data_IF_103141123572
#
_entry.id   IF_103141123572
#
_cell.length_a   1.000
_cell.length_b   1.000
_cell.length_c   1.000
_cell.angle_alpha   90.00
_cell.angle_beta   90.00
_cell.angle_gamma   90.00
#
_symmetry.space_group_name_H-M   'P 1'
#
loop_
_entity.id
_entity.type
_entity.pdbx_description
1 polymer ?
#
# COMPACT_ATOMS: atom_id res chain seq x y z
N UNK A 1 -9.49 -11.95 -3.89
CA UNK A 1 -9.32 -11.96 -5.73
C UNK A 1 -8.41 -12.89 -6.40
N UNK A 2 -8.23 -13.93 -6.92
CA UNK A 2 -7.22 -14.49 -7.67
C UNK A 2 -7.83 -15.14 -9.10
N UNK A 3 -6.59 -15.16 -9.98
CA UNK A 3 -6.75 -16.43 -11.24
C UNK A 3 -5.53 -16.82 -11.78
N UNK A 4 -5.88 -18.25 -11.96
CA UNK A 4 -4.42 -18.81 -12.29
C UNK A 4 -3.80 -19.88 -11.01
N UNK A 5 -2.89 -20.39 -11.24
CA UNK A 5 -2.43 -21.94 -10.38
C UNK A 5 -1.21 -21.36 -9.41
N UNK A 6 -0.83 -19.96 -9.30
CA UNK A 6 0.19 -19.42 -8.87
C UNK A 6 -0.50 -18.72 -7.26
N UNK A 7 -1.35 -17.73 -7.85
CA UNK A 7 -2.26 -16.94 -6.95
C UNK A 7 -2.98 -18.13 -6.28
N UNK A 8 -3.61 -19.07 -6.56
CA UNK A 8 -4.37 -19.86 -5.94
C UNK A 8 -3.39 -20.60 -4.82
N UNK A 9 -2.10 -20.79 -5.18
CA UNK A 9 -1.54 -21.89 -4.72
C UNK A 9 -0.68 -20.87 -3.30
N UNK A 10 -0.67 -19.60 -3.43
CA UNK A 10 -0.23 -18.48 -2.74
C UNK A 10 -1.20 -18.34 -1.55
N UNK A 11 -2.56 -18.43 -2.29
CA UNK A 11 -3.97 -17.86 -1.51
C UNK A 11 -4.12 -19.41 -0.34
N UNK A 12 -3.76 -20.67 -0.69
CA UNK A 12 -3.47 -21.68 -0.02
C UNK A 12 -2.48 -22.15 0.93
N UNK A 13 -1.51 -21.59 0.73
CA UNK A 13 -0.17 -21.82 0.90
C UNK A 13 0.25 -20.92 2.37
N UNK A 14 -0.11 -19.44 2.25
CA UNK A 14 0.34 -19.00 3.48
C UNK A 14 -0.81 -17.68 3.50
N UNK A 15 -1.54 -17.41 2.39
CA UNK A 15 -2.96 -16.27 2.90
C UNK A 15 -3.90 -17.41 3.63
N UNK A 16 -4.43 -18.29 3.37
CA UNK A 16 -5.31 -18.79 4.19
C UNK A 16 -4.80 -19.41 5.65
N UNK A 17 -3.53 -19.94 5.48
CA UNK A 17 -3.45 -20.75 6.61
C UNK A 17 -3.09 -19.60 7.78
N UNK A 18 -2.71 -18.75 7.53
CA UNK A 18 -2.04 -17.15 8.28
C UNK A 18 -3.74 -16.38 9.39
N UNK A 19 -4.68 -16.59 8.21
CA UNK A 19 -5.88 -16.33 8.17
C UNK A 19 -6.88 -17.09 9.24
N UNK A 20 -6.25 -18.72 9.41
CA UNK A 20 -6.72 -19.21 9.91
C UNK A 20 -5.58 -19.92 11.46
N UNK A 21 -5.05 -19.31 11.57
CA UNK A 21 -4.40 -18.39 12.72
C UNK A 21 -5.42 -18.36 13.87
N UNK A 22 -5.41 -19.24 14.99
CA UNK A 22 -6.39 -18.96 16.47
C UNK A 22 -7.21 -17.80 16.33
N UNK A 23 -6.31 -16.55 16.87
CA UNK A 23 -6.87 -15.17 16.82
C UNK A 23 -7.27 -14.27 15.64
N UNK A 24 -7.15 -15.32 14.51
CA UNK A 24 -7.62 -14.53 12.89
C UNK A 24 -9.36 -15.17 13.38
N UNK A 25 -10.02 -15.96 11.62
CA UNK A 25 -10.89 -16.04 11.05
C UNK A 25 -11.76 -17.14 12.91
N UNK A 26 -10.56 -18.27 13.06
CA UNK A 26 -11.45 -18.68 14.01
C UNK A 26 -11.65 -18.01 15.34
N UNK A 27 -11.14 -16.58 15.64
CA UNK A 27 -11.78 -15.30 17.12
C UNK A 27 -12.69 -14.63 16.59
N UNK A 28 -13.45 -14.77 15.02
CA UNK A 28 -14.62 -13.95 14.79
C UNK A 28 -16.35 -15.22 15.77
N UNK A 29 -16.33 -14.42 16.62
CA UNK A 29 -17.28 -15.33 17.10
C UNK A 29 -18.71 -15.65 16.86
N UNK A 30 -19.19 -14.46 15.85
CA UNK A 30 -20.49 -14.36 15.30
C UNK A 30 -20.25 -15.12 14.15
N UNK A 31 -20.39 -16.37 13.63
CA UNK A 31 -19.90 -17.09 12.52
C UNK A 31 -21.89 -16.95 11.73
N UNK A 32 -22.59 -16.70 12.00
CA UNK A 32 -23.77 -16.20 11.35
C UNK A 32 -24.15 -15.09 10.36
N UNK A 33 -23.08 -14.19 10.09
CA UNK A 33 -23.28 -13.14 9.40
C UNK A 33 -22.13 -12.85 8.76
N UNK A 34 -20.78 -13.69 9.01
CA UNK A 34 -19.85 -13.31 7.92
C UNK A 34 -19.83 -14.35 6.61
N UNK A 35 -19.14 -13.60 5.55
CA UNK A 35 -18.52 -14.42 4.68
C UNK A 35 -17.10 -13.85 3.82
N UNK A 36 -16.72 -15.18 3.74
CA UNK A 36 -15.09 -14.97 2.96
C UNK A 36 -15.74 -15.26 1.43
N UNK A 37 -15.40 -14.05 0.84
CA UNK A 37 -15.82 -13.90 -0.72
C UNK A 37 -14.61 -13.92 -1.44
N UNK A 38 -14.64 -15.07 -2.54
CA UNK A 38 -13.92 -15.45 -3.35
C UNK A 38 -14.20 -14.92 -4.46
N UNK A 39 -13.75 -13.75 -5.41
CA UNK A 39 -13.60 -13.82 -6.54
C UNK A 39 -12.51 -13.88 -7.77
N UNK A 40 -13.17 -15.13 -7.98
CA UNK A 40 -11.95 -16.05 -9.07
C UNK A 40 -12.67 -16.86 -10.13
N UNK A 41 -11.73 -17.76 -11.29
CA UNK A 41 -12.68 -18.16 -11.96
C UNK A 41 -13.01 -19.32 -11.96
N UNK A 42 -14.50 -19.74 -12.55
CA UNK A 42 -14.92 -21.20 -12.17
C UNK A 42 -13.89 -22.62 -11.96
N UNK A 43 -12.81 -22.31 -12.96
CA UNK A 43 -11.54 -23.67 -12.67
C UNK A 43 -10.99 -23.32 -11.61
N UNK A 44 -10.74 -22.57 -11.41
CA UNK A 44 -9.78 -21.88 -9.76
C UNK A 44 -10.31 -22.50 -8.73
N UNK A 45 -12.09 -22.07 -8.32
CA UNK A 45 -13.12 -22.36 -7.56
C UNK A 45 -13.06 -23.73 -7.03
N UNK A 46 -13.42 -24.49 -8.49
CA UNK A 46 -13.63 -25.79 -9.06
C UNK A 46 -12.04 -26.77 -7.83
N UNK A 47 -10.70 -26.00 -8.18
CA UNK A 47 -9.61 -26.52 -7.52
C UNK A 47 -9.11 -26.34 -6.26
N UNK A 48 -9.58 -24.95 -5.67
CA UNK A 48 -10.00 -24.56 -4.43
C UNK A 48 -10.67 -25.37 -3.45
N UNK A 49 -11.84 -25.92 -3.66
CA UNK A 49 -12.53 -26.43 -3.25
C UNK A 49 -12.02 -28.23 -2.73
N UNK A 50 -11.82 -28.38 -3.19
CA UNK A 50 -11.19 -29.55 -3.26
C UNK A 50 -9.62 -29.48 -2.22
N UNK A 51 -9.31 -28.21 -1.95
CA UNK A 51 -8.15 -28.42 -0.94
C UNK A 51 -8.27 -28.15 0.45
N UNK A 52 -7.55 -28.82 1.22
CA UNK A 52 -7.68 -29.21 2.62
C UNK A 52 -7.84 -28.05 3.33
N UNK A 53 -7.63 -27.34 3.17
CA UNK A 53 -7.40 -25.56 3.93
C UNK A 53 -8.38 -25.01 3.44
N UNK A 54 -9.57 -25.39 2.52
CA UNK A 54 -11.35 -25.19 2.03
C UNK A 54 -11.86 -25.60 3.37
N UNK A 55 -11.46 -26.72 3.62
CA UNK A 55 -12.15 -27.64 4.02
C UNK A 55 -12.23 -26.67 5.95
N UNK A 56 -11.21 -26.51 6.18
CA UNK A 56 -10.74 -26.43 7.16
C UNK A 56 -11.37 -24.87 7.12
N UNK A 57 -11.36 -23.91 6.42
CA UNK A 57 -12.00 -22.27 6.63
C UNK A 57 -13.41 -22.57 6.74
N UNK A 58 -14.58 -23.50 5.46
CA UNK A 58 -15.51 -23.82 5.94
C UNK A 58 -16.14 -23.94 7.72
N UNK A 59 -15.41 -24.48 8.35
CA UNK A 59 -15.95 -24.62 9.86
C UNK A 59 -15.95 -23.48 10.13
N UNK A 60 -15.52 -22.44 10.23
CA UNK A 60 -15.62 -20.98 10.48
C UNK A 60 -16.41 -20.06 9.74
N UNK A 61 -16.07 -19.68 8.52
CA UNK A 61 -16.71 -18.86 7.71
C UNK A 61 -17.70 -19.53 6.72
N UNK A 62 -18.33 -18.35 6.05
CA UNK A 62 -19.47 -19.37 4.83
C UNK A 62 -18.60 -18.70 3.94
N UNK A 63 -17.69 -19.52 2.94
CA UNK A 63 -17.09 -19.13 1.68
C UNK A 63 -18.31 -19.16 0.30
N UNK A 64 -18.75 -17.89 0.03
CA UNK A 64 -19.10 -17.13 -1.13
C UNK A 64 -18.12 -17.00 -2.66
N UNK A 65 -18.76 -17.77 -3.48
CA UNK A 65 -18.40 -17.34 -4.94
C UNK A 65 -18.47 -16.18 -5.99
N UNK A 66 -17.96 -15.75 -6.22
CA UNK A 66 -18.24 -14.54 -6.67
C UNK A 66 -17.20 -15.19 -8.44
N UNK A 67 -18.36 -15.11 -9.76
CA UNK A 67 -17.42 -15.71 -10.46
C UNK A 67 -16.87 -14.30 -11.53
N UNK A 68 -15.24 -14.65 -12.25
CA UNK A 68 -15.31 -13.27 -12.74
C UNK A 68 -15.04 -13.58 -13.95
N UNK A 69 -14.51 -13.18 -15.21
CA UNK A 69 -13.77 -14.15 -16.58
C UNK A 69 -12.30 -13.58 -16.13
N UNK A 70 -11.22 -14.53 -17.26
CA UNK A 70 -10.07 -14.46 -17.22
C UNK A 70 -9.80 -12.73 -17.64
N UNK A 71 -8.79 -12.38 -17.22
CA UNK A 71 -8.60 -10.60 -17.74
C UNK A 71 -8.39 -11.21 -19.09
N UNK A 72 -8.81 -10.30 -20.38
CA UNK A 72 -8.79 -9.50 -21.53
C UNK A 72 -7.44 -9.48 -21.79
N UNK A 73 -6.67 -10.16 -23.28
CA UNK A 73 -5.62 -10.08 -23.59
C UNK A 73 -4.92 -8.26 -23.76
N UNK A 74 -4.27 -8.19 -22.91
CA UNK A 74 -3.01 -6.86 -22.99
C UNK A 74 -3.50 -5.95 -21.78
N UNK A 75 -4.93 -6.50 -20.87
CA UNK A 75 -5.15 -5.77 -19.68
C UNK A 75 -4.08 -6.51 -18.77
N UNK A 76 -3.55 -5.45 -17.71
CA UNK A 76 -2.62 -5.15 -16.17
C UNK A 76 -3.15 -6.28 -15.59
N UNK A 77 -2.69 -6.84 -14.73
CA UNK A 77 -3.15 -7.65 -13.46
C UNK A 77 -4.24 -6.80 -12.72
N UNK A 78 -3.64 -5.87 -12.41
CA UNK A 78 -4.12 -4.70 -11.66
C UNK A 78 -5.63 -4.16 -11.74
N UNK A 79 -5.49 -3.75 -13.63
CA UNK A 79 -7.10 -3.22 -13.84
C UNK A 79 -8.23 -4.26 -13.77
N UNK A 80 -7.69 -5.26 -13.96
CA UNK A 80 -8.42 -7.03 -13.94
C UNK A 80 -8.90 -7.03 -12.28
N UNK A 81 -8.15 -6.84 -11.61
CA UNK A 81 -8.24 -7.29 -9.82
C UNK A 81 -9.59 -6.09 -9.78
N UNK A 82 -9.88 -4.68 -10.43
CA UNK A 82 -10.75 -4.11 -10.28
C UNK A 82 -12.17 -4.38 -10.14
N UNK A 83 -12.05 -5.71 -10.75
CA UNK A 83 -13.44 -6.37 -11.53
C UNK A 83 -14.15 -7.04 -10.25
N UNK A 84 -13.23 -7.85 -9.71
CA UNK A 84 -13.75 -8.37 -8.44
C UNK A 84 -13.84 -7.63 -7.37
N UNK A 85 -12.91 -6.44 -7.15
CA UNK A 85 -13.30 -5.27 -5.98
C UNK A 85 -14.36 -4.65 -5.90
N UNK A 86 -14.70 -4.10 -7.28
CA UNK A 86 -15.93 -3.87 -7.89
C UNK A 86 -17.18 -4.83 -6.77
N UNK A 87 -17.06 -5.99 -7.13
CA UNK A 87 -18.21 -6.39 -6.97
C UNK A 87 -18.52 -7.15 -5.88
N UNK A 88 -17.33 -7.54 -4.88
CA UNK A 88 -17.25 -7.54 -3.36
C UNK A 88 -17.57 -6.17 -2.33
N UNK A 89 -17.25 -5.05 -3.34
CA UNK A 89 -16.76 -3.81 -2.55
C UNK A 89 -18.47 -3.33 -2.58
N UNK A 90 -19.48 -3.58 -3.65
CA UNK A 90 -20.73 -3.21 -4.32
C UNK A 90 -22.06 -3.97 -3.27
N UNK A 91 -21.53 -5.54 -3.12
CA UNK A 91 -21.80 -6.34 -1.93
C UNK A 91 -21.87 -5.84 -0.77
N UNK A 92 -20.69 -5.84 -0.15
CA UNK A 92 -20.81 -5.11 1.20
C UNK A 92 -21.56 -3.85 1.37
N UNK A 93 -21.63 -2.83 0.10
CA UNK A 93 -22.23 -1.49 0.59
C UNK A 93 -23.56 -1.89 0.56
N UNK A 94 -23.82 -2.94 -0.56
CA UNK A 94 -25.14 -3.29 -0.08
C UNK A 94 -25.95 -4.32 1.13
N UNK A 95 -25.15 -4.92 1.93
CA UNK A 95 -25.69 -5.36 3.09
C UNK A 95 -25.43 -4.36 4.28
N UNK A 96 -24.61 -3.84 4.11
CA UNK A 96 -23.88 -2.35 4.88
C UNK A 96 -23.28 -3.01 6.04
N UNK A 97 -22.74 -4.41 5.06
CA UNK A 97 -21.30 -4.74 5.88
C UNK A 97 -19.61 -4.07 6.15
N UNK A 98 -19.13 -4.39 7.11
CA UNK A 98 -17.89 -4.48 6.89
C UNK A 98 -16.97 -4.89 5.83
N UNK A 99 -16.29 -4.70 5.21
CA UNK A 99 -15.62 -5.65 4.08
C UNK A 99 -13.71 -5.41 4.40
N UNK A 100 -13.55 -6.43 4.83
CA UNK A 100 -11.96 -6.75 4.95
C UNK A 100 -11.33 -7.12 3.42
N UNK A 101 -10.56 -6.63 2.77
CA UNK A 101 -9.69 -6.52 1.27
C UNK A 101 -8.32 -7.06 1.46
N UNK A 102 -8.62 -8.40 0.93
CA UNK A 102 -7.15 -9.67 0.90
C UNK A 102 -6.85 -9.84 -0.29
N UNK A 103 -5.66 -9.99 -0.87
CA UNK A 103 -4.76 -10.44 -1.70
C UNK A 103 -3.91 -11.60 -1.43
N UNK A 104 -4.18 -12.60 -2.77
CA UNK A 104 -3.59 -14.31 -2.15
C UNK A 104 -2.64 -13.72 -2.20
N UNK A 105 -0.93 -12.85 -2.60
CA UNK A 105 -0.03 -13.04 -2.41
C UNK A 105 0.20 -12.18 -1.24
N UNK A 106 -0.52 -12.30 0.29
CA UNK A 106 -0.50 -11.98 1.51
C UNK A 106 -0.46 -12.48 2.72
N UNK A 107 0.59 -12.28 3.72
CA UNK A 107 0.40 -13.40 5.01
C UNK A 107 0.09 -11.81 6.17
N UNK A 108 -0.88 -12.24 7.01
CA UNK A 108 -0.74 -11.74 7.78
C UNK A 108 -0.42 -12.32 9.49
N UNK A 109 -0.30 -11.33 10.07
CA UNK A 109 0.09 -11.86 11.88
C UNK A 109 -1.14 -12.23 12.61
N UNK A 110 -0.51 -13.47 13.61
CA UNK A 110 -1.99 -13.94 14.30
C UNK A 110 -2.11 -12.49 14.90
N UNK A 111 -3.65 -12.87 15.67
CA UNK A 111 -4.30 -11.83 16.11
C UNK A 111 -4.93 -10.42 15.25
N UNK A 112 -4.75 -10.53 13.80
CA UNK A 112 -4.75 -9.13 12.98
C UNK A 112 -6.18 -9.21 13.18
N UNK A 113 -7.10 -10.15 12.92
CA UNK A 113 -8.64 -9.98 12.55
C UNK A 113 -9.35 -9.64 13.86
N UNK A 114 -8.70 -10.12 14.89
CA UNK A 114 -9.52 -9.66 16.13
C UNK A 114 -9.40 -8.30 16.41
N UNK A 115 -8.06 -7.60 15.98
CA UNK A 115 -7.71 -6.21 15.85
C UNK A 115 -8.62 -5.44 15.09
N UNK A 116 -8.79 -6.15 13.82
CA UNK A 116 -10.15 -5.41 12.97
C UNK A 116 -11.22 -5.19 13.64
N UNK A 117 -11.88 -6.31 14.12
CA UNK A 117 -13.18 -6.49 15.08
C UNK A 117 -12.83 -5.64 16.11
N UNK A 118 -12.06 -5.28 16.87
CA UNK A 118 -11.98 -4.40 18.20
C UNK A 118 -11.77 -2.61 17.43
N UNK A 119 -11.00 -2.27 16.64
CA UNK A 119 -11.30 -0.93 15.61
C UNK A 119 -12.33 -1.14 15.39
N UNK A 120 -13.21 -1.64 14.77
CA UNK A 120 -14.66 -1.56 14.12
C UNK A 120 -15.46 -1.46 14.98
N UNK A 121 -15.48 -2.15 16.60
CA UNK A 121 -16.16 -1.81 17.88
C UNK A 121 -15.55 -0.64 18.40
N UNK A 122 -14.80 0.21 18.43
CA UNK A 122 -14.49 1.46 18.66
C UNK A 122 -14.73 2.73 17.91
N UNK A 123 -15.58 1.81 17.04
CA UNK A 123 -16.03 3.26 15.93
C UNK A 123 -15.14 3.89 14.67
N UNK A 124 -14.09 3.20 14.35
CA UNK A 124 -13.13 2.92 13.03
C UNK A 124 -13.93 2.42 12.02
N UNK A 125 -13.96 3.58 10.71
CA UNK A 125 -14.64 3.55 9.48
C UNK A 125 -14.01 2.65 8.66
N UNK A 126 -12.83 2.84 8.75
CA UNK A 126 -11.51 2.60 8.00
C UNK A 126 -10.12 2.30 8.77
N UNK A 127 -9.44 1.21 8.61
CA UNK A 127 -8.44 0.65 9.24
C UNK A 127 -7.52 0.67 8.25
N UNK A 128 -6.17 1.14 8.12
CA UNK A 128 -5.47 1.64 6.87
C UNK A 128 -3.91 0.95 7.63
N UNK A 129 -3.04 0.17 6.47
CA UNK A 129 -2.08 0.00 6.91
C UNK A 129 -0.98 0.18 6.03
N UNK A 130 0.66 0.56 5.97
CA UNK A 130 1.37 1.02 5.07
C UNK A 130 1.44 -0.19 4.05
N UNK A 131 1.64 -0.18 2.60
CA UNK A 131 1.83 -1.17 1.63
C UNK A 131 2.87 -1.07 1.32
N UNK A 132 4.20 -1.98 1.85
CA UNK A 132 5.41 -1.87 0.85
C UNK A 132 5.42 -3.30 0.40
N UNK A 133 6.38 -3.20 -0.69
CA UNK A 133 6.05 -4.74 -1.05
C UNK A 133 7.51 -5.60 -1.00
N UNK A 134 7.61 -6.49 -0.57
CA UNK A 134 8.58 -7.33 0.06
C UNK A 134 9.25 -8.16 -1.19
N UNK A 135 10.44 -8.74 -1.22
CA UNK A 135 11.04 -9.78 -2.50
C UNK A 135 10.44 -11.13 -2.10
N UNK A 136 9.40 -12.42 -2.65
CA UNK A 136 9.18 -13.25 -2.16
C UNK A 136 9.95 -14.44 -1.85
N UNK A 137 11.28 -14.76 -2.41
CA UNK A 137 12.59 -15.39 -2.60
C UNK A 137 13.18 -15.17 -1.34
N UNK A 138 13.33 -14.21 -0.84
CA UNK A 138 14.55 -13.67 0.66
C UNK A 138 12.96 -13.90 1.81
N UNK A 139 12.00 -13.81 1.56
CA UNK A 139 10.87 -13.16 2.31
C UNK A 139 10.73 -15.01 2.74
N UNK A 140 10.59 -15.97 1.79
CA UNK A 140 10.34 -17.37 2.08
C UNK A 140 11.39 -18.17 2.98
N UNK A 141 12.80 -17.29 2.27
CA UNK A 141 13.79 -17.87 3.11
C UNK A 141 14.38 -17.47 4.69
N UNK A 142 13.70 -16.58 4.72
CA UNK A 142 14.06 -15.82 6.27
C UNK A 142 12.79 -16.88 6.97
N UNK A 143 11.45 -16.57 6.36
CA UNK A 143 10.15 -17.38 7.25
C UNK A 143 10.77 -18.71 7.32
N UNK A 144 11.27 -20.13 6.76
CA UNK A 144 12.00 -20.90 6.68
C UNK A 144 12.79 -20.94 7.71
N UNK A 145 14.11 -20.18 7.79
CA UNK A 145 14.77 -19.69 8.62
C UNK A 145 14.80 -19.76 10.36
N UNK A 146 13.29 -19.06 10.40
CA UNK A 146 12.49 -18.99 11.42
C UNK A 146 12.15 -20.29 12.24
N UNK A 147 11.62 -21.08 11.35
CA UNK A 147 10.75 -22.21 11.58
C UNK A 147 9.19 -22.02 11.30
N UNK A 148 8.71 -21.09 10.88
CA UNK A 148 7.81 -20.59 10.48
C UNK A 148 6.89 -21.27 9.53
N UNK A 149 8.24 -21.18 8.53
CA UNK A 149 7.78 -22.40 7.09
C UNK A 149 8.25 -23.93 7.15
N UNK A 150 7.87 -25.47 6.84
CA UNK A 150 8.87 -25.79 6.33
C UNK A 150 9.29 -26.48 5.30
N UNK A 151 10.61 -26.84 5.31
CA UNK A 151 11.59 -26.84 4.75
C UNK A 151 11.53 -27.99 3.29
N UNK A 152 10.72 -29.19 3.67
CA UNK A 152 10.52 -30.39 2.76
C UNK A 152 8.95 -30.47 2.39
N UNK A 153 8.23 -29.87 2.96
CA UNK A 153 6.75 -30.13 2.37
C UNK A 153 6.47 -28.43 1.44
N UNK A 154 5.85 -28.81 0.38
CA UNK A 154 4.75 -27.67 0.08
C UNK A 154 3.15 -27.66 1.08
N UNK A 155 2.77 -26.32 1.81
CA UNK A 155 2.42 -25.64 2.91
C UNK A 155 0.64 -26.36 2.26
N UNK A 156 0.54 -26.38 1.13
CA UNK A 156 -0.85 -26.88 1.00
C UNK A 156 -1.15 -27.98 0.96
N UNK A 157 -0.07 -28.68 1.46
CA UNK A 157 -0.86 -30.33 1.83
C UNK A 157 -1.17 -30.45 3.18
N UNK A 158 -0.70 -29.60 4.16
CA UNK A 158 -1.32 -29.95 5.51
C UNK A 158 -3.01 -29.47 5.90
N UNK A 159 -3.34 -28.42 5.14
CA UNK A 159 -4.82 -27.74 5.87
C UNK A 159 -4.60 -27.23 6.96
N UNK A 160 -3.44 -26.90 7.45
CA UNK A 160 -3.03 -26.54 8.95
C UNK A 160 -2.67 -24.88 9.11
N UNK A 161 -3.54 -24.71 10.38
CA UNK A 161 -3.12 -23.29 10.45
C UNK A 161 -1.82 -22.57 10.46
N UNK A 162 -1.60 -21.38 10.03
CA UNK A 162 -0.22 -20.96 10.25
C UNK A 162 -0.05 -19.74 10.61
N UNK A 163 0.44 -19.85 12.29
CA UNK A 163 0.46 -18.70 13.51
C UNK A 163 1.64 -18.42 13.36
N UNK A 164 1.96 -16.98 13.23
CA UNK A 164 3.18 -16.33 12.81
C UNK A 164 2.48 -14.78 14.07
N UNK A 165 3.60 -14.62 14.68
CA UNK A 165 3.23 -13.12 15.72
C UNK A 165 3.90 -12.06 14.72
N UNK A 166 3.61 -10.61 15.22
CA UNK A 166 3.60 -9.55 14.19
C UNK A 166 5.72 -9.66 14.29
N UNK A 167 5.88 -9.57 15.95
CA UNK A 167 7.45 -9.78 15.63
C UNK A 167 8.30 -10.40 15.00
N UNK A 168 7.62 -11.98 15.21
CA UNK A 168 8.64 -12.52 13.81
C UNK A 168 8.23 -12.22 12.08
N UNK A 169 7.16 -11.92 11.78
CA UNK A 169 6.63 -11.38 10.91
C UNK A 169 7.67 -10.44 10.31
N UNK A 170 7.50 -9.35 10.84
CA UNK A 170 8.70 -8.24 10.86
C UNK A 170 10.01 -8.55 10.98
N UNK A 171 10.76 -9.81 11.67
CA UNK A 171 12.16 -10.35 11.22
C UNK A 171 12.34 -10.63 10.39
N UNK A 172 11.65 -11.52 9.62
CA UNK A 172 11.75 -12.06 8.54
C UNK A 172 11.48 -11.17 7.19
N UNK A 173 10.70 -9.85 6.75
CA UNK A 173 10.01 -9.10 6.35
C UNK A 173 11.08 -7.98 6.37
N UNK A 174 11.46 -7.45 7.15
CA UNK A 174 12.89 -6.29 6.97
C UNK A 174 14.09 -6.49 6.30
N UNK A 175 14.10 -8.22 6.14
CA UNK A 175 15.70 -8.36 5.52
C UNK A 175 15.46 -8.62 4.34
N UNK A 176 14.09 -8.96 3.69
CA UNK A 176 13.39 -9.18 2.37
C UNK A 176 12.53 -7.97 1.75
N UNK A 177 13.17 -6.92 2.17
CA UNK A 177 12.37 -5.87 0.99
C UNK A 177 12.31 -5.84 -0.24
N UNK A 178 11.73 -5.64 -1.17
CA UNK A 178 11.90 -5.72 -2.66
C UNK A 178 12.66 -4.53 -3.22
N UNK A 179 13.67 -4.71 -4.28
CA UNK A 179 13.91 -3.28 -4.71
C UNK A 179 12.82 -2.52 -4.99
N UNK A 180 11.66 -2.22 -5.19
CA UNK A 180 10.62 -1.26 -5.26
C UNK A 180 10.69 -0.44 -3.69
N UNK A 181 11.01 -1.19 -2.87
CA UNK A 181 10.60 -0.75 -1.22
C UNK A 181 12.01 -0.51 -0.76
N UNK A 182 13.41 -0.96 -1.17
CA UNK A 182 14.43 -0.52 -0.78
C UNK A 182 14.93 0.99 -1.10
N UNK A 183 14.74 0.96 -2.51
CA UNK A 183 14.49 2.38 -3.14
C UNK A 183 14.20 3.74 -2.35
N UNK A 184 13.37 3.40 -1.06
CA UNK A 184 12.55 4.83 -0.06
C UNK A 184 13.74 4.51 1.73
N UNK A 185 14.53 3.83 1.16
CA UNK A 185 15.23 4.28 2.28
C UNK A 185 15.86 5.57 2.45
N UNK A 186 15.73 6.50 3.35
CA UNK A 186 16.15 7.57 3.71
C UNK A 186 18.14 7.84 3.56
N UNK A 187 18.47 6.91 4.03
CA UNK A 187 19.75 7.01 4.19
C UNK A 187 20.70 6.33 2.87
N UNK A 188 20.01 5.98 2.04
CA UNK A 188 20.59 5.01 0.71
C UNK A 188 20.76 5.93 -0.05
N UNK A 189 21.78 5.65 -0.57
CA UNK A 189 22.38 6.66 -1.89
C UNK A 189 21.49 6.56 -3.11
N UNK A 190 20.46 5.53 -3.16
CA UNK A 190 19.88 5.15 -4.52
C UNK A 190 18.44 5.98 -3.83
N UNK A 191 18.44 6.90 -3.15
CA UNK A 191 16.52 6.74 -2.96
C UNK A 191 15.96 7.74 -4.03
N UNK A 192 15.24 7.26 -4.07
CA UNK A 192 13.96 7.22 -4.90
C UNK A 192 13.67 9.19 -5.55
N UNK A 193 13.41 8.94 -6.95
CA UNK A 193 12.97 10.18 -7.79
C UNK A 193 11.74 10.54 -7.54
N UNK A 194 11.18 9.63 -6.94
CA UNK A 194 9.81 9.50 -7.37
C UNK A 194 8.86 9.04 -5.94
N UNK A 195 9.27 9.09 -4.53
CA UNK A 195 9.18 7.86 -3.58
C UNK A 195 7.68 8.04 -2.82
N UNK A 196 7.13 6.45 -2.83
CA UNK A 196 6.02 6.64 -2.27
C UNK A 196 5.60 5.92 -0.68
N UNK A 197 7.07 5.97 -0.24
CA UNK A 197 7.49 5.83 1.54
C UNK A 197 8.56 6.47 1.69
N UNK A 198 9.23 7.03 2.58
CA UNK A 198 10.41 6.57 3.50
C UNK A 198 10.72 6.38 4.75
N UNK A 199 11.43 5.65 4.68
CA UNK A 199 11.86 4.58 5.78
C UNK A 199 13.30 4.81 6.45
N UNK A 200 13.00 4.53 7.38
CA UNK A 200 14.67 4.58 8.29
C UNK A 200 15.28 3.15 8.87
N UNK A 201 16.33 2.89 8.91
CA UNK A 201 16.79 1.21 9.70
C UNK A 201 17.21 1.21 11.06
N UNK A 202 16.33 0.61 11.65
CA UNK A 202 17.09 0.72 13.28
C UNK A 202 17.60 -0.73 13.41
N UNK A 203 19.07 -1.15 12.93
CA UNK A 203 19.70 -2.31 12.71
C UNK A 203 19.50 -3.23 13.91
N UNK A 204 20.25 -2.46 15.32
CA UNK A 204 20.59 -3.03 16.53
C UNK A 204 18.88 -3.14 17.02
N UNK A 205 17.43 -2.38 16.71
CA UNK A 205 16.62 -3.01 17.21
C UNK A 205 15.79 -3.81 16.38
N UNK A 206 16.16 -4.68 15.03
CA UNK A 206 15.80 -5.31 14.78
C UNK A 206 14.52 -4.69 13.51
N UNK A 207 14.24 -3.15 13.40
CA UNK A 207 13.04 -2.46 13.05
C UNK A 207 13.61 -1.52 11.97
N UNK A 208 12.28 -1.31 11.80
CA UNK A 208 12.20 0.50 10.44
C UNK A 208 11.22 1.59 11.10
N UNK A 209 11.65 2.69 10.94
CA UNK A 209 10.33 3.32 11.10
C UNK A 209 10.14 3.46 9.74
N UNK A 210 8.56 3.94 9.51
CA UNK A 210 8.50 4.41 7.87
C UNK A 210 7.37 5.47 8.03
N UNK A 211 7.48 6.15 7.10
CA UNK A 211 6.21 7.41 6.76
C UNK A 211 5.60 6.69 5.32
N UNK A 212 4.80 6.82 5.15
CA UNK A 212 4.11 6.44 3.66
C UNK A 212 2.75 7.21 3.27
N UNK A 213 3.06 6.77 1.29
CA UNK A 213 2.16 7.79 1.09
C UNK A 213 1.43 6.37 0.21
N UNK A 214 1.80 4.92 0.39
CA UNK A 214 1.04 4.33 -0.09
C UNK A 214 0.38 2.86 0.85
N UNK A 215 -0.88 2.85 1.13
CA UNK A 215 -2.08 2.36 2.04
C UNK A 215 -2.72 1.48 1.75
N UNK A 216 -2.36 0.27 2.22
CA UNK A 216 -3.89 -0.89 1.57
C UNK A 216 -4.85 -0.65 2.77
N UNK A 217 -5.94 -0.36 2.62
CA UNK A 217 -7.20 -0.80 3.06
C UNK A 217 -7.60 -2.25 4.41
N UNK A 218 -7.46 -2.10 5.09
CA UNK A 218 -7.80 -3.84 5.86
C UNK A 218 -9.23 -3.97 6.22
N UNK A 219 -9.77 -2.47 6.76
CA UNK A 219 -11.12 -2.50 6.76
C UNK A 219 -12.20 -1.23 6.55
N UNK A 220 -13.15 -1.75 6.41
CA UNK A 220 -14.01 0.26 5.29
C UNK A 220 -15.50 -0.87 5.85
N UNK A 221 -16.29 0.23 6.66
CA UNK A 221 -17.09 -0.03 7.18
C UNK A 221 -18.51 1.07 5.94
N UNK A 222 -19.33 0.44 5.73
CA UNK A 222 -19.66 0.32 3.95
C UNK A 222 -21.48 1.34 4.62
N UNK A 223 -21.84 0.96 6.18
CA UNK A 223 -22.73 1.34 6.80
C UNK A 223 -22.40 2.98 6.53
N UNK A 224 -21.43 3.33 7.11
CA UNK A 224 -20.70 4.58 7.29
C UNK A 224 -20.89 5.22 5.67
N UNK A 225 -20.85 4.86 4.36
CA UNK A 225 -21.09 5.54 3.26
C UNK A 225 -22.09 6.41 2.66
N UNK A 226 -22.25 7.40 2.19
CA UNK A 226 -23.44 7.64 1.85
C UNK A 226 -23.61 7.43 0.37
N UNK A 227 -22.93 7.45 -0.22
CA UNK A 227 -22.39 7.58 -1.69
C UNK A 227 -21.38 6.57 -1.87
N UNK A 228 -21.53 5.27 -2.96
CA UNK A 228 -20.54 4.39 -3.17
C UNK A 228 -20.01 4.97 -4.38
N UNK A 229 -18.60 5.79 -4.33
CA UNK A 229 -18.16 5.93 -6.11
C UNK A 229 -17.28 4.85 -6.01
N UNK A 230 -17.53 3.98 -7.42
CA UNK A 230 -16.83 2.78 -7.65
C UNK A 230 -15.64 2.95 -9.03
N UNK A 231 -15.20 4.21 -9.10
CA UNK A 231 -15.16 4.26 -10.73
C UNK A 231 -13.84 4.28 -10.87
N UNK A 232 -13.07 3.84 -9.45
CA UNK A 232 -11.88 3.51 -9.47
C UNK A 232 -11.36 2.09 -9.80
N UNK A 233 -12.52 1.30 -9.34
CA UNK A 233 -12.17 0.42 -9.83
C UNK A 233 -11.98 -0.28 -11.47
N UNK A 234 -12.72 0.84 -12.22
CA UNK A 234 -12.89 0.60 -13.69
C UNK A 234 -11.05 0.81 -14.24
N UNK A 235 -10.25 1.44 -13.68
CA UNK A 235 -9.02 1.77 -13.76
C UNK A 235 -8.14 1.62 -13.06
N UNK A 236 -8.01 1.05 -11.59
CA UNK A 236 -7.09 0.26 -10.80
C UNK A 236 -8.12 -0.48 -9.77
N UNK A 237 -6.75 -1.38 -8.73
CA UNK A 237 -7.37 -1.93 -7.68
C UNK A 237 -7.94 -1.50 -6.44
N UNK A 238 -8.49 -1.95 -5.19
CA UNK A 238 -8.53 -1.39 -3.96
C UNK A 238 -7.32 -0.49 -3.71
N UNK A 239 -7.39 0.57 -3.20
CA UNK A 239 -6.32 1.16 -2.64
C UNK A 239 -6.30 2.62 -2.06
N UNK A 240 -5.53 3.41 -1.84
CA UNK A 240 -6.14 4.58 -0.57
C UNK A 240 -7.09 5.34 -1.51
N UNK A 241 -6.52 5.45 -2.62
CA UNK A 241 -7.71 6.42 -3.58
C UNK A 241 -9.03 5.82 -3.63
N UNK A 242 -9.60 5.09 -3.58
CA UNK A 242 -10.88 4.14 -3.34
C UNK A 242 -11.44 4.68 -1.86
N UNK A 243 -10.45 4.63 -0.33
CA UNK A 243 -10.54 5.06 0.39
C UNK A 243 -11.14 6.59 0.51
N UNK A 244 -10.19 7.17 -0.13
CA UNK A 244 -10.28 9.14 -0.10
C UNK A 244 -11.51 9.52 -0.59
N UNK A 245 -11.83 8.84 -2.39
CA UNK A 245 -12.68 9.00 -2.67
C UNK A 245 -14.28 8.62 -1.42
N UNK A 246 -14.25 7.80 -1.36
CA UNK A 246 -15.77 7.40 -0.09
C UNK A 246 -15.25 7.95 1.33
N UNK A 247 -14.33 7.92 1.70
CA UNK A 247 -14.10 8.30 3.19
C UNK A 247 -13.38 9.94 3.46
N UNK A 248 -13.94 10.48 3.73
CA UNK A 248 -13.82 11.98 3.76
C UNK A 248 -12.95 12.34 4.80
N UNK A 249 -13.47 11.76 6.19
CA UNK A 249 -12.85 12.50 7.41
C UNK A 249 -11.77 11.62 7.68
N UNK A 250 -10.17 12.86 8.18
CA UNK A 250 -9.48 11.34 8.86
C UNK A 250 -9.36 10.71 10.25
N UNK A 251 -10.66 11.42 10.67
CA UNK A 251 -10.66 10.79 11.95
C UNK A 251 -11.52 9.66 12.43
N UNK A 252 -12.41 9.23 11.24
CA UNK A 252 -12.60 7.72 10.88
C UNK A 252 -11.55 6.80 10.74
N UNK A 253 -10.51 7.35 10.42
CA UNK A 253 -9.51 6.71 9.79
C UNK A 253 -8.81 5.84 11.38
N UNK A 254 -8.63 4.70 11.03
CA UNK A 254 -7.35 3.96 12.02
C UNK A 254 -6.21 3.80 11.37
N UNK A 255 -4.87 4.11 11.91
CA UNK A 255 -3.99 3.75 10.96
C UNK A 255 -2.89 3.01 11.89
N UNK A 256 -3.04 1.71 11.45
CA UNK A 256 -1.93 0.94 11.99
C UNK A 256 -0.52 1.40 11.99
N UNK A 257 -0.41 1.75 13.59
CA UNK A 257 0.81 2.39 14.10
C UNK A 257 2.64 1.91 14.24
N UNK A 258 1.77 0.45 14.50
CA UNK A 258 2.66 -0.57 15.37
C UNK A 258 2.23 -1.84 14.77
N UNK A 259 3.65 -2.41 14.46
CA UNK A 259 3.60 -4.12 14.02
C UNK A 259 2.98 -5.34 15.04
N UNK A 260 3.15 -4.68 16.37
CA UNK A 260 2.73 -5.32 17.31
C UNK A 260 0.65 -5.50 17.50
N UNK A 261 0.55 -4.46 16.71
CA UNK A 261 -1.36 -4.42 16.85
C UNK A 261 -1.46 -5.36 15.68
N UNK A 262 -0.74 -5.19 14.24
CA UNK A 262 -1.44 -5.95 12.66
C UNK A 262 -0.12 -5.66 12.44
N UNK A 263 0.28 -6.67 11.56
CA UNK A 263 1.02 -6.98 10.64
C UNK A 263 0.83 -7.42 9.16
N UNK A 264 1.46 -7.00 8.24
CA UNK A 264 0.90 -7.81 7.23
C UNK A 264 2.06 -7.42 5.91
N UNK A 265 2.30 -8.52 5.42
CA UNK A 265 3.36 -9.06 4.32
C UNK A 265 2.73 -9.37 2.93
N UNK A 266 3.26 -8.48 2.06
CA UNK A 266 2.47 -8.73 0.43
C UNK A 266 3.79 -8.95 -0.31
N UNK A 267 4.06 -9.77 -0.89
CA UNK A 267 5.40 -10.11 -1.95
C UNK A 267 5.07 -10.26 -3.70
N UNK A 268 6.25 -10.08 -4.30
CA UNK A 268 6.57 -10.29 -5.53
C UNK A 268 7.65 -10.95 -5.52
N UNK A 269 7.91 -11.73 -6.88
CA UNK A 269 8.88 -12.18 -7.41
C UNK A 269 10.42 -11.15 -7.28
N UNK A 270 11.64 -11.31 -7.06
CA UNK A 270 12.59 -10.23 -7.47
C UNK A 270 13.00 -9.52 -8.52
N UNK A 271 12.52 -10.70 -9.35
CA UNK A 271 12.27 -10.44 -10.89
C UNK A 271 11.16 -9.47 -11.09
N UNK A 272 10.41 -9.68 -10.93
CA UNK A 272 8.83 -9.00 -11.03
C UNK A 272 9.06 -7.09 -10.91
N UNK A 273 9.28 -6.07 -12.01
CA UNK A 273 9.68 -4.89 -11.72
C UNK A 273 10.41 -4.41 -10.91
N UNK A 274 11.75 -5.16 -11.40
CA UNK A 274 13.03 -4.77 -10.22
C UNK A 274 13.39 -2.70 -10.75
N UNK A 275 13.82 -2.27 -9.26
CA UNK A 275 14.03 -1.06 -9.76
C UNK A 275 15.44 -1.24 -9.41
N UNK A 276 16.17 0.12 -10.20
CA UNK A 276 17.18 0.46 -10.03
C UNK A 276 17.68 0.87 -8.46
N UNK A 277 18.74 0.00 -8.36
CA UNK A 277 19.35 0.64 -6.86
C UNK A 277 20.52 1.39 -6.96
N UNK A 278 20.83 2.24 -8.51
CA UNK A 278 22.14 2.74 -8.67
C UNK A 278 22.64 3.67 -7.76
N UNK A 279 23.41 3.75 -7.01
CA UNK A 279 23.88 4.84 -6.06
C UNK A 279 24.18 6.33 -6.91
N UNK A 280 23.67 7.21 -6.79
CA UNK A 280 24.08 8.21 -6.75
C UNK A 280 24.92 9.18 -6.11
N UNK A 281 26.24 9.72 -6.62
CA UNK A 281 26.68 10.11 -6.00
C UNK A 281 26.87 11.61 -5.35
N UNK A 282 25.86 12.06 -5.53
CA UNK A 282 25.34 13.52 -4.77
C UNK A 282 24.17 13.08 -3.58
N UNK A 283 23.68 12.26 -3.88
CA UNK A 283 22.71 11.41 -3.02
C UNK A 283 23.87 11.01 -1.63
N UNK A 284 24.90 10.87 -1.61
CA UNK A 284 26.11 10.10 -0.45
C UNK A 284 26.33 11.93 -0.28
N UNK A 285 26.80 12.37 -0.48
CA UNK A 285 26.96 13.93 0.27
C UNK A 285 26.06 13.99 1.38
N UNK A 286 26.75 14.57 2.55
CA UNK A 286 26.06 14.13 3.96
C UNK A 286 24.72 15.57 4.12
N UNK A 287 25.22 16.52 3.14
CA UNK A 287 24.32 17.84 3.76
C UNK A 287 22.81 17.68 2.10
N UNK A 288 24.44 17.91 0.64
CA UNK A 288 23.62 17.95 -0.23
C UNK A 288 22.84 16.38 -0.79
N UNK A 289 23.14 15.60 -0.07
CA UNK A 289 21.77 14.38 -0.49
C UNK A 289 20.94 14.25 0.29
N UNK A 290 21.00 15.32 1.72
CA UNK A 290 19.73 15.17 2.52
C UNK A 290 18.88 16.57 1.39
N UNK A 291 19.28 17.21 1.25
CA UNK A 291 18.51 18.58 0.67
C UNK A 291 18.18 17.95 -1.02
N UNK A 292 19.06 16.80 -1.60
CA UNK A 292 18.01 16.78 -2.46
C UNK A 292 17.42 15.89 -2.49
N UNK A 293 17.03 14.92 -1.16
CA UNK A 293 16.09 13.73 -0.94
C UNK A 293 14.75 14.38 -0.20
N UNK A 294 15.08 15.66 0.48
CA UNK A 294 13.89 16.42 0.70
C UNK A 294 13.03 17.45 -0.24
N UNK A 295 14.22 17.76 -1.20
CA UNK A 295 13.37 18.80 -2.33
C UNK A 295 12.82 17.67 -2.60
N UNK A 296 12.79 16.25 -2.98
CA UNK A 296 12.44 15.47 -3.90
C UNK A 296 11.00 14.72 -3.32
N UNK A 297 11.39 14.31 -2.00
CA UNK A 297 9.91 14.36 -1.17
C UNK A 297 8.67 15.45 -1.33
N UNK A 298 9.21 16.36 -0.87
CA UNK A 298 8.53 17.50 -0.76
C UNK A 298 8.12 17.75 -2.81
N UNK A 299 8.33 17.77 -3.46
CA UNK A 299 8.40 17.60 -4.78
C UNK A 299 7.17 16.31 -5.01
N UNK A 300 7.45 15.40 -4.42
CA UNK A 300 6.34 14.25 -4.46
C UNK A 300 4.85 14.51 -3.99
N UNK A 301 4.94 15.16 -2.88
CA UNK A 301 3.64 15.95 -1.93
C UNK A 301 3.29 16.51 -2.60
N UNK A 302 3.87 18.13 -3.33
CA UNK A 302 3.34 18.74 -4.02
C UNK A 302 3.09 18.44 -5.40
N UNK A 303 3.08 17.84 -5.96
CA UNK A 303 2.83 16.98 -7.54
C UNK A 303 0.97 16.96 -7.72
N UNK A 304 0.43 16.61 -6.64
CA UNK A 304 -1.14 16.82 -6.64
C UNK A 304 -1.35 15.61 -6.96
N UNK A 305 -0.37 14.85 -7.09
CA UNK A 305 -0.77 13.53 -7.66
C UNK A 305 -1.53 12.50 -6.26
N UNK A 306 -1.07 12.72 -4.62
CA UNK A 306 -1.78 12.28 -3.78
C UNK A 306 -3.04 13.26 -3.35
N UNK A 307 -3.94 12.73 -2.99
CA UNK A 307 -4.99 12.82 -1.71
C UNK A 307 -4.41 13.95 -1.33
N UNK A 308 -5.51 15.06 -0.11
CA UNK A 308 -4.92 15.78 0.75
C UNK A 308 -5.07 14.80 2.11
N UNK A 309 -5.68 13.84 2.21
CA UNK A 309 -6.02 13.36 3.10
C UNK A 309 -4.27 12.05 3.47
N UNK A 310 -4.36 11.53 2.37
CA UNK A 310 -2.83 10.82 1.97
C UNK A 310 -1.48 12.05 2.69
N UNK A 311 -1.40 12.93 2.03
CA UNK A 311 -0.79 13.62 2.58
C UNK A 311 -0.92 14.29 4.35
N UNK A 312 -2.08 14.43 4.85
CA UNK A 312 -1.97 14.25 6.20
C UNK A 312 -1.43 13.38 6.74
N UNK A 313 -1.84 11.87 6.58
CA UNK A 313 -1.29 10.32 7.33
C UNK A 313 -0.26 10.13 7.01
N UNK A 314 0.38 10.82 5.86
CA UNK A 314 1.73 10.67 5.61
C UNK A 314 2.46 10.74 7.00
N UNK A 315 2.60 12.05 7.85
CA UNK A 315 2.97 12.49 9.08
C UNK A 315 3.14 11.33 10.10
N UNK A 316 1.91 10.59 10.32
CA UNK A 316 1.97 9.48 11.11
C UNK A 316 3.18 8.45 11.11
N UNK A 317 4.09 8.53 11.87
CA UNK A 317 5.17 7.33 12.13
C UNK A 317 4.85 6.00 12.28
N UNK A 318 5.27 4.69 11.39
CA UNK A 318 4.62 3.45 11.16
C UNK A 318 5.84 2.73 12.02
N UNK A 319 5.76 1.75 13.18
CA UNK A 319 6.73 0.89 13.14
C UNK A 319 6.79 -0.28 13.25
N UNK A 320 7.65 -0.46 12.28
CA UNK A 320 7.64 -2.35 12.27
C UNK A 320 9.24 -3.12 12.89
N UNK A 321 8.78 -3.62 14.18
CA UNK A 321 9.99 -3.92 14.85
C UNK A 321 9.69 -5.42 15.30
N UNK A 322 10.76 -6.39 15.50
CA UNK A 322 10.99 -8.01 16.01
C UNK A 322 11.08 -7.46 17.41
N UNK A 323 11.94 -6.65 17.87
CA UNK A 323 11.99 -6.94 19.16
C UNK A 323 11.09 -5.73 20.32
N UNK A 324 10.77 -5.51 21.32
CA UNK A 324 10.11 -4.91 22.61
C UNK A 324 10.76 -3.63 21.95
N UNK A 325 9.66 -2.43 22.21
CA UNK A 325 10.43 -0.94 21.71
C UNK A 325 11.50 -0.20 22.85
N UNK A 326 12.18 -0.30 22.44
CA UNK A 326 13.53 0.41 23.81
C UNK A 326 13.43 2.34 23.55
N UNK A 327 14.11 2.32 24.45
CA UNK A 327 14.03 4.27 24.22
C UNK A 327 14.47 4.65 22.77
N UNK A 328 15.79 3.56 21.98
CA UNK A 328 16.18 4.22 20.97
C UNK A 328 14.95 4.93 20.17
N UNK A 329 14.11 4.24 20.19
CA UNK A 329 12.70 4.55 18.83
C UNK A 329 12.31 5.85 19.31
N UNK A 330 12.24 6.41 20.41
CA UNK A 330 11.62 7.54 20.83
C UNK A 330 12.50 8.91 19.93
N UNK A 331 14.19 8.52 20.40
CA UNK A 331 15.15 9.20 19.66
C UNK A 331 15.40 8.87 18.21
N UNK A 332 15.02 7.87 17.47
CA UNK A 332 14.89 7.67 16.23
C UNK A 332 13.39 8.56 15.31
N UNK A 333 12.40 8.60 16.18
CA UNK A 333 11.45 8.96 15.61
C UNK A 333 12.05 10.62 15.84
N UNK A 334 12.41 10.80 16.79
CA UNK A 334 12.41 12.85 17.06
C UNK A 334 13.14 13.00 15.62
N UNK A 335 14.56 12.23 15.72
CA UNK A 335 15.50 12.45 14.50
C UNK A 335 14.86 12.75 13.36
N UNK A 336 14.23 11.67 12.68
CA UNK A 336 13.24 11.34 11.81
C UNK A 336 12.11 12.71 11.49
N UNK A 337 11.13 13.02 12.47
CA UNK A 337 10.71 14.09 12.53
C UNK A 337 11.40 15.25 12.55
N UNK A 338 12.44 15.63 13.17
CA UNK A 338 12.86 16.60 12.62
C UNK A 338 13.68 17.23 11.26
N UNK A 339 14.02 15.94 10.69
CA UNK A 339 14.32 15.55 9.13
C UNK A 339 13.09 16.31 8.54
N UNK A 340 11.93 15.19 8.56
CA UNK A 340 10.94 15.48 7.75
C UNK A 340 10.25 17.10 7.99
N UNK A 341 10.22 17.81 9.18
CA UNK A 341 10.22 19.31 9.10
C UNK A 341 10.50 20.16 8.75
N UNK A 342 12.01 19.57 8.60
CA UNK A 342 13.00 20.92 7.96
C UNK A 342 12.95 21.07 6.54
N UNK A 343 12.13 20.27 6.00
CA UNK A 343 11.92 19.52 4.02
C UNK A 343 10.22 19.63 3.90
N UNK A 344 9.55 19.62 5.12
CA UNK A 344 8.21 19.90 4.85
C UNK A 344 6.86 20.34 5.66
N UNK A 345 7.74 21.14 7.14
CA UNK A 345 7.10 21.22 7.84
C UNK A 345 5.84 22.58 7.54
N UNK A 346 5.85 22.97 6.61
CA UNK A 346 5.10 23.99 5.92
C UNK A 346 3.84 23.26 5.46
N UNK A 347 3.90 21.76 4.71
CA UNK A 347 3.03 21.14 4.63
C UNK A 347 2.33 20.72 5.52
N UNK A 348 3.33 20.35 6.62
CA UNK A 348 2.15 19.40 7.59
C UNK A 348 1.77 20.50 8.45
N UNK A 349 1.66 21.75 8.55
CA UNK A 349 0.82 22.74 8.94
C UNK A 349 -0.44 22.92 8.27
N UNK A 350 0.03 23.21 7.09
CA UNK A 350 -1.30 23.00 6.14
C UNK A 350 -2.06 21.99 6.10
N UNK A 351 -1.60 20.70 6.12
CA UNK A 351 -2.67 19.76 6.52
C UNK A 351 -3.62 19.31 8.06
N UNK A 352 -2.92 20.39 8.79
CA UNK A 352 -3.52 20.16 10.08
C UNK A 352 -4.28 21.12 9.93
N UNK A 353 -4.52 22.18 9.72
CA UNK A 353 -4.95 23.47 9.68
C UNK A 353 -6.32 23.23 9.15
N UNK A 354 -6.55 22.69 8.38
CA UNK A 354 -7.80 22.02 7.38
C UNK A 354 -8.74 21.11 8.32
N UNK A 355 -8.41 20.71 8.99
CA UNK A 355 -8.88 19.62 10.27
C UNK A 355 -8.97 20.14 11.82
N UNK A 356 -9.43 21.70 11.72
CA UNK A 356 -10.08 22.38 12.65
C UNK A 356 -9.67 22.34 14.35
N UNK A 357 -8.35 21.69 14.43
CA UNK A 357 -7.89 21.52 15.98
C UNK A 357 -6.31 22.50 15.77
N UNK A 358 -6.15 23.79 16.28
CA UNK A 358 -4.95 24.55 16.91
C UNK A 358 -4.31 23.74 17.67
N UNK A 359 -3.23 22.99 17.31
CA UNK A 359 -2.35 22.79 18.58
C UNK A 359 -1.22 24.15 18.13
N UNK A 360 -1.47 25.03 18.95
CA UNK A 360 0.06 25.87 19.16
C UNK A 360 0.97 25.39 19.66
N UNK A 361 1.96 25.14 18.80
CA UNK A 361 3.38 24.53 19.23
C UNK A 361 4.78 24.68 17.73
N UNK A 362 4.47 25.02 16.36
CA UNK A 362 5.17 24.96 15.95
C UNK A 362 5.85 25.90 15.14
N UNK A 363 5.31 27.41 15.57
CA UNK A 363 5.26 28.48 14.78
C UNK A 363 6.68 28.94 14.59
N UNK A 364 7.30 28.72 15.13
CA UNK A 364 9.00 28.90 15.92
C UNK A 364 10.29 28.30 15.07
N UNK A 365 9.94 27.76 13.62
CA UNK A 365 11.13 26.77 12.98
C UNK A 365 11.71 27.96 12.31
N UNK A 366 13.41 27.81 12.64
CA UNK A 366 14.60 29.09 12.14
C UNK A 366 14.44 29.64 10.69
N UNK A 367 13.01 28.91 10.04
CA UNK A 367 12.93 29.35 8.31
C UNK A 367 12.46 30.16 8.11
N UNK A 368 11.71 31.36 8.97
CA UNK A 368 11.33 32.84 8.61
C UNK A 368 12.47 33.81 8.28
N UNK A 369 13.59 33.63 7.72
CA UNK A 369 14.51 34.50 7.26
C UNK A 369 15.13 34.60 5.80
N UNK A 370 15.61 35.16 5.79
CA UNK A 370 16.88 35.44 4.29
C UNK A 370 17.02 33.57 3.86
N UNK A 371 17.09 32.33 4.45
CA UNK A 371 17.37 31.42 4.18
C UNK A 371 16.52 30.45 3.35
N UNK A 372 14.60 31.38 4.22
CA UNK A 372 13.85 30.43 3.39
C UNK A 372 13.51 30.96 2.21
N UNK A 373 14.06 32.14 1.82
CA UNK A 373 13.79 33.24 0.36
C UNK A 373 14.52 32.55 -0.66
N UNK A 374 16.34 32.36 -0.13
CA UNK A 374 16.79 31.54 -0.90
C UNK A 374 16.30 30.10 -1.18
N UNK A 375 15.91 29.12 -0.54
CA UNK A 375 15.37 28.16 -0.49
C UNK A 375 14.23 27.82 -1.41
N UNK A 376 12.92 28.92 -1.33
CA UNK A 376 12.34 29.14 -2.12
C UNK A 376 12.44 29.43 -3.72
N UNK A 377 13.60 30.32 -4.00
CA UNK A 377 14.01 30.84 -4.80
C UNK A 377 14.27 29.38 -5.63
N UNK A 378 15.56 27.97 -5.37
CA UNK A 378 16.05 27.29 -5.74
C UNK A 378 14.89 26.02 -6.25
N UNK A 379 13.63 25.83 -4.97
CA UNK A 379 12.60 25.07 -4.91
C UNK A 379 12.01 24.92 -6.54
N UNK A 380 11.53 26.40 -6.83
CA UNK A 380 10.42 26.24 -7.78
C UNK A 380 11.03 26.29 -8.76
N UNK A 381 12.84 26.05 -9.29
CA UNK A 381 13.27 26.04 -10.90
C UNK A 381 13.01 24.10 -10.34
N UNK A 382 13.56 23.43 -9.51
CA UNK A 382 13.52 22.40 -8.98
C UNK A 382 12.06 21.03 -9.25
N UNK A 383 11.53 21.81 -8.81
CA UNK A 383 9.80 21.45 -8.84
C UNK A 383 9.60 21.54 -10.24
N UNK A 384 9.60 22.51 -10.92
CA UNK A 384 9.38 22.54 -12.52
C UNK A 384 10.24 21.99 -13.25
N UNK A 385 11.29 21.81 -13.12
CA UNK A 385 12.12 20.76 -13.53
C UNK A 385 12.08 19.74 -13.38
N UNK A 386 11.60 19.04 -11.89
CA UNK A 386 11.09 17.82 -11.66
C UNK A 386 9.53 17.50 -12.46
N UNK A 387 8.77 18.50 -12.46
CA UNK A 387 7.36 18.18 -13.55
C UNK A 387 8.04 17.95 -14.46
N UNK A 388 8.59 18.73 -15.52
CA UNK A 388 8.81 18.86 -16.88
C UNK A 388 9.82 17.11 -16.59
N UNK A 389 10.58 17.00 -16.38
CA UNK A 389 11.16 15.61 -16.17
C UNK A 389 10.51 14.45 -16.08
N UNK A 390 9.56 14.66 -15.66
CA UNK A 390 8.77 13.81 -15.09
C UNK A 390 7.41 13.53 -16.21
N UNK A 391 6.93 14.53 -16.79
CA UNK A 391 6.04 14.74 -17.87
C UNK A 391 7.09 13.97 -19.05
N UNK A 392 8.10 14.54 -19.51
CA UNK A 392 9.23 14.28 -20.01
C UNK A 392 9.75 12.38 -20.35
N UNK A 393 9.60 12.03 -19.37
CA UNK A 393 10.18 10.69 -19.05
C UNK A 393 9.12 9.47 -19.46
N UNK A 394 7.66 10.03 -18.57
CA UNK A 394 6.23 9.59 -19.15
C UNK A 394 5.65 9.67 -20.49
N UNK A 395 6.09 10.94 -21.16
CA UNK A 395 6.14 10.93 -22.60
C UNK A 395 6.93 10.03 -23.16
N UNK A 396 8.40 9.69 -22.96
CA UNK A 396 9.11 8.84 -23.65
C UNK A 396 8.32 7.22 -23.92
N UNK A 397 8.06 7.35 -22.34
CA UNK A 397 7.83 5.98 -22.28
C UNK A 397 6.39 5.81 -23.15
N UNK A 398 5.45 6.66 -22.80
CA UNK A 398 3.89 6.81 -23.11
C UNK A 398 4.37 7.00 -24.69
N UNK A 399 5.17 7.68 -25.54
CA UNK A 399 5.19 7.51 -26.83
C UNK A 399 5.57 6.05 -27.68
N UNK A 400 6.34 5.00 -26.72
CA UNK A 400 6.76 3.90 -27.14
C UNK A 400 5.22 3.04 -27.04
N UNK A 401 4.65 3.04 -25.66
CA UNK A 401 3.18 2.46 -25.53
C UNK A 401 2.29 3.27 -26.79
N UNK A 402 2.23 4.34 -26.97
CA UNK A 402 1.28 5.21 -27.52
C UNK A 402 1.39 4.78 -29.10
N UNK A 403 2.49 4.59 -29.86
CA UNK A 403 2.85 3.99 -30.94
C UNK A 403 1.85 2.20 -31.26
N UNK A 404 2.64 1.64 -30.53
CA UNK A 404 2.42 0.40 -29.94
C UNK A 404 0.61 0.22 -30.25
N UNK A 405 -0.05 1.16 -29.15
CA UNK A 405 -1.47 1.03 -29.16
C UNK A 405 -2.16 2.27 -29.98
N UNK A 406 -1.25 2.92 -30.75
CA UNK A 406 -1.90 3.63 -32.02
C UNK A 406 -1.84 2.41 -32.97
N UNK A 407 -0.97 1.31 -33.28
CA UNK A 407 -1.51 0.52 -34.17
C UNK A 407 -2.76 -0.25 -33.63
N UNK A 408 -2.81 -0.88 -32.37
CA UNK A 408 -3.98 -1.54 -32.50
C UNK A 408 -5.06 -1.02 -32.41
N UNK A 409 -5.07 0.34 -31.91
CA UNK A 409 -6.70 1.61 -32.67
C UNK A 409 -6.74 1.33 -34.21
N UNK A 410 -5.73 1.66 -35.03
CA UNK A 410 -5.87 1.77 -36.11
C UNK A 410 -6.61 0.32 -36.73
N UNK A 411 -6.22 -0.88 -36.05
CA UNK A 411 -6.88 -2.10 -36.27
C UNK A 411 -8.06 -2.62 -35.85
N UNK A 412 -9.18 -1.65 -35.46
CA UNK A 412 -10.27 -1.34 -35.32
C UNK A 412 -10.68 -1.44 -33.33
N UNK A 413 -9.83 -1.69 -32.82
CA UNK A 413 -10.11 -1.79 -30.88
C UNK A 413 -10.97 -0.31 -30.93
N UNK A 414 -12.16 -0.32 -30.54
CA UNK A 414 -13.23 1.13 -30.10
C UNK A 414 -12.23 1.10 -28.46
N UNK A 415 -11.99 0.10 -28.02
CA UNK A 415 -11.98 0.66 -26.33
C UNK A 415 -10.44 1.05 -26.50
N UNK A 416 -9.32 0.68 -27.03
CA UNK A 416 -8.42 1.69 -27.41
C UNK A 416 -8.18 2.57 -27.67
N UNK A 417 -9.14 3.33 -28.30
CA UNK A 417 -9.57 4.76 -28.47
C UNK A 417 -9.95 5.73 -27.50
N UNK A 418 -10.55 5.14 -26.39
CA UNK A 418 -10.83 5.57 -25.33
C UNK A 418 -10.26 6.02 -23.95
N UNK A 419 -8.99 5.02 -24.21
CA UNK A 419 -7.72 4.74 -23.24
C UNK A 419 -6.52 5.73 -23.21
N UNK A 420 -6.64 6.05 -25.03
CA UNK A 420 -5.84 6.84 -25.36
C UNK A 420 -6.25 8.28 -24.87
N UNK A 421 -7.77 8.27 -24.71
CA UNK A 421 -8.35 10.01 -24.80
C UNK A 421 -8.49 9.79 -23.15
N UNK A 422 -8.78 8.81 -22.44
CA UNK A 422 -8.31 8.93 -20.73
C UNK A 422 -7.02 9.44 -20.69
N UNK A 423 -5.91 9.02 -21.44
CA UNK A 423 -4.36 9.38 -20.98
C UNK A 423 -4.10 10.45 -21.18
N UNK A 424 -4.38 11.48 -22.36
CA UNK A 424 -4.16 12.76 -22.88
C UNK A 424 -4.93 13.69 -21.89
N UNK A 425 -6.20 13.40 -21.72
CA UNK A 425 -6.81 13.86 -20.46
C UNK A 425 -6.25 14.03 -19.27
N UNK A 426 -5.70 13.27 -18.84
CA UNK A 426 -4.46 12.43 -17.42
C UNK A 426 -3.29 13.49 -17.64
N UNK A 427 -2.50 13.63 -18.92
CA UNK A 427 -1.52 14.50 -18.67
C UNK A 427 -2.19 15.65 -18.56
N UNK A 428 -2.67 16.30 -19.44
CA UNK A 428 -3.30 18.02 -19.25
C UNK A 428 -3.93 18.25 -17.99
N UNK A 429 -4.32 17.17 -17.57
CA UNK A 429 -4.72 17.73 -16.00
C UNK A 429 -3.00 17.57 -14.79
N UNK A 430 -2.31 16.46 -15.07
CA UNK A 430 -1.21 17.02 -14.45
C UNK A 430 -0.82 18.26 -15.05
N UNK A 431 -0.06 18.71 -16.12
CA UNK A 431 0.10 19.80 -16.61
C UNK A 431 -0.51 21.04 -15.86
N UNK A 432 -2.02 21.17 -15.76
CA UNK A 432 -2.93 22.11 -14.87
C UNK A 432 -2.44 22.20 -13.46
N UNK A 433 -2.10 21.33 -12.95
CA UNK A 433 -2.32 21.12 -11.77
C UNK A 433 -3.41 20.63 -11.03
N UNK A 434 -4.13 20.04 -11.92
CA UNK A 434 -5.83 19.75 -11.68
C UNK A 434 -5.54 18.24 -10.40
N UNK A 435 -5.99 18.39 -9.53
CA UNK A 435 -5.86 17.32 -8.21
C UNK A 435 -6.99 15.68 -9.25
N UNK A 436 -6.13 14.92 -9.08
CA UNK A 436 -6.43 13.47 -9.89
C UNK A 436 -7.66 12.64 -8.64
N UNK A 437 -9.22 13.68 -8.77
CA UNK A 437 -10.34 13.17 -8.33
C UNK A 437 -11.28 12.48 -9.33
N UNK A 438 -10.55 11.83 -10.27
CA UNK A 438 -11.67 11.32 -11.06
C UNK A 438 -11.23 10.68 -12.39
N UNK A 439 -10.46 9.40 -12.03
CA UNK A 439 -10.09 8.59 -13.01
C UNK A 439 -10.25 6.82 -12.03
#
# INVERSE_FOLDING_TARGET
>A
MFWGKVFRDYLCDFCLPSLLAHDNIPAIEEVGGSKFLFCTTPNDWDALEKTPIFHTLKQYIEPYFIEIPLPPSGKSGCEHMGVGHKLAAQMAFRDKAFGVFLTPDLMVSDGTVRALKHCAQNGSKVVLTAALRFGEEPLFDNLQALGVLPTDQAPSQSGLPLSISGRQLVKAAIKSFHSQTQRYEWEAPYFSSFPCACWWALPDEEGVILHSLSWAPLLCDYAAVDTHDTSTFDVWTLDGDYIFQNFKNVHDMHIVRDSDEMMLVSWAPLADRPQSLTPNILKRLPVVGEWIKGGILRAALLSGIFDSLKQQIFFIPVRWHARALSSSWTVKEAECRQILSRYLGDIAVESQGRSGHRQESMANGPWNGLQGLGYRALLIPLVTLGRIWFIASNLFHARKRLQERMQEALAGDGNARMRILQRIITVWKIIRGVPMRHF
#
